data_IF_752822347694
#
_entry.id   IF_752822347694
#
_cell.length_a   1.000
_cell.length_b   1.000
_cell.length_c   1.000
_cell.angle_alpha   90.00
_cell.angle_beta   90.00
_cell.angle_gamma   90.00
#
_symmetry.space_group_name_H-M   'P 1'
#
loop_
_entity.id
_entity.type
_entity.pdbx_description
1 polymer ?
#
# COMPACT_ATOMS: atom_id res chain seq x y z
N UNK A 1 11.89 -7.01 0.89
CA UNK A 1 11.69 -5.71 0.49
C UNK A 1 12.45 -4.36 1.32
N UNK A 2 12.85 -4.09 0.43
CA UNK A 2 13.53 -2.19 1.11
C UNK A 2 12.63 -1.15 0.87
N UNK A 3 12.56 0.02 1.62
CA UNK A 3 11.70 1.26 1.69
C UNK A 3 12.73 1.96 0.11
N UNK A 4 13.96 1.53 -0.06
CA UNK A 4 14.38 2.44 -1.42
C UNK A 4 14.25 2.06 -2.25
N UNK A 5 13.67 0.63 -2.02
CA UNK A 5 13.36 -0.22 -3.90
C UNK A 5 11.87 0.35 -4.13
N UNK A 6 11.52 1.34 -2.92
CA UNK A 6 9.80 1.65 -3.71
C UNK A 6 9.91 2.65 -4.30
N UNK A 7 8.71 2.49 -5.59
CA UNK A 7 8.83 3.38 -6.76
C UNK A 7 8.35 4.78 -5.80
N UNK A 8 8.48 6.24 -6.15
CA UNK A 8 7.43 6.80 -5.93
C UNK A 8 7.22 8.00 -6.57
N UNK A 9 5.95 7.91 -6.72
CA UNK A 9 4.70 8.64 -7.27
C UNK A 9 4.63 10.12 -6.27
N UNK A 10 4.63 11.79 -7.30
CA UNK A 10 4.75 12.50 -6.68
C UNK A 10 3.41 13.31 -6.97
N UNK A 11 2.86 13.31 -7.64
CA UNK A 11 1.81 13.74 -8.19
C UNK A 11 0.18 12.84 -8.36
N UNK A 12 0.01 11.50 -8.19
CA UNK A 12 -0.97 10.67 -7.54
C UNK A 12 -2.44 11.63 -7.13
N UNK A 13 -3.15 11.20 -7.91
CA UNK A 13 -4.72 12.30 -7.58
C UNK A 13 -5.90 11.17 -7.74
N UNK A 14 -6.23 10.80 -6.41
CA UNK A 14 -7.09 9.45 -6.34
C UNK A 14 -8.40 10.38 -7.25
N UNK A 15 -9.02 9.14 -8.07
CA UNK A 15 -10.49 9.63 -8.96
C UNK A 15 -9.72 9.26 -10.16
N UNK A 16 -8.71 10.48 -10.37
CA UNK A 16 -7.90 10.53 -11.54
C UNK A 16 -7.30 9.39 -12.38
N UNK A 17 -5.96 9.18 -11.79
CA UNK A 17 -4.93 8.49 -11.38
C UNK A 17 -5.59 6.99 -10.83
N UNK A 18 -4.67 6.06 -12.08
CA UNK A 18 -4.84 4.45 -11.70
C UNK A 18 -3.70 3.83 -11.56
N UNK A 19 -3.57 2.69 -10.45
CA UNK A 19 -2.39 2.06 -10.48
C UNK A 19 -2.70 0.44 -11.07
N UNK A 20 -2.37 -0.13 -12.10
CA UNK A 20 -2.60 -1.29 -12.41
C UNK A 20 -1.68 -2.38 -12.26
N UNK A 21 -1.94 -2.95 -11.30
CA UNK A 21 -1.10 -4.14 -11.04
C UNK A 21 -1.42 -5.58 -11.51
N UNK A 22 -0.28 -5.91 -11.82
CA UNK A 22 0.05 -7.24 -12.41
C UNK A 22 -0.98 -8.26 -12.13
N UNK A 23 -0.75 -8.63 -10.87
CA UNK A 23 -1.64 -10.11 -10.23
C UNK A 23 -2.83 -9.82 -9.57
N UNK A 24 -2.92 -8.50 -9.24
CA UNK A 24 -3.92 -7.89 -8.02
C UNK A 24 -5.39 -6.91 -8.91
N UNK A 25 -6.40 -7.26 -8.78
CA UNK A 25 -7.33 -6.41 -9.37
C UNK A 25 -7.91 -5.54 -7.94
N UNK A 26 -7.73 -4.34 -7.54
CA UNK A 26 -7.94 -3.52 -6.35
C UNK A 26 -9.63 -3.27 -6.17
N UNK A 27 -10.56 -3.67 -7.41
CA UNK A 27 -11.83 -3.18 -6.87
C UNK A 27 -12.89 -4.25 -6.30
N UNK A 28 -11.68 -5.01 -5.54
CA UNK A 28 -12.01 -5.64 -4.36
C UNK A 28 -11.64 -5.30 -2.80
N UNK A 29 -12.98 -4.70 -2.49
CA UNK A 29 -12.97 -3.71 -1.33
C UNK A 29 -12.47 -5.26 0.09
N UNK A 30 -12.82 -6.81 0.22
CA UNK A 30 -12.53 -7.56 0.42
C UNK A 30 -11.08 -7.70 0.94
N UNK A 31 -10.39 -7.37 -0.24
CA UNK A 31 -8.52 -7.70 -0.02
C UNK A 31 -7.72 -6.30 -0.03
N UNK A 32 -8.57 -5.44 0.34
CA UNK A 32 -7.85 -4.01 0.58
C UNK A 32 -8.42 -3.13 2.18
N UNK A 33 -6.81 -2.59 2.37
CA UNK A 33 -7.43 -2.16 3.79
C UNK A 33 -6.29 -1.28 4.17
N UNK A 34 -6.49 -0.52 4.56
CA UNK A 34 -5.76 1.26 4.91
C UNK A 34 -6.04 1.67 6.40
N UNK A 35 -4.47 2.40 6.90
CA UNK A 35 -4.62 2.44 8.26
C UNK A 35 -4.26 3.95 8.16
N UNK A 36 -3.83 4.68 8.94
CA UNK A 36 -4.01 5.97 9.41
C UNK A 36 -2.45 6.07 10.84
N UNK A 37 -1.02 6.48 9.56
CA UNK A 37 -0.27 6.67 10.76
C UNK A 37 0.28 5.52 12.23
N UNK A 38 -0.12 4.14 11.56
CA UNK A 38 -0.32 3.19 12.96
C UNK A 38 1.07 2.90 13.46
N UNK A 39 2.24 2.99 12.19
CA UNK A 39 3.37 2.76 12.06
C UNK A 39 4.25 4.04 12.37
N UNK A 40 5.54 3.82 13.25
CA UNK A 40 6.46 4.80 13.53
C UNK A 40 7.96 5.07 12.24
N UNK A 41 7.70 3.72 11.88
CA UNK A 41 8.58 3.67 10.61
C UNK A 41 8.53 2.55 9.73
N UNK A 42 9.31 2.20 9.09
CA UNK A 42 9.06 1.63 7.96
C UNK A 42 9.24 0.03 8.04
N UNK A 43 9.89 -0.28 9.06
CA UNK A 43 9.94 -1.55 9.50
C UNK A 43 8.58 -2.12 10.82
N UNK A 44 7.79 -1.39 11.18
CA UNK A 44 6.33 -1.36 11.72
C UNK A 44 5.68 -1.33 10.72
N UNK A 45 5.56 -0.32 9.57
CA UNK A 45 4.87 -0.81 7.99
C UNK A 45 4.99 -2.06 7.45
N UNK A 46 6.04 -2.95 7.43
CA UNK A 46 6.06 -4.07 6.63
C UNK A 46 5.60 -4.87 7.84
N UNK A 47 5.74 -4.62 8.94
CA UNK A 47 5.41 -5.37 10.08
C UNK A 47 3.82 -6.07 9.92
N UNK A 48 2.41 -4.35 9.77
CA UNK A 48 1.28 -4.17 9.91
C UNK A 48 1.11 -4.95 8.50
N UNK A 49 1.35 -4.77 7.42
CA UNK A 49 1.19 -5.14 6.54
C UNK A 49 1.30 -6.71 6.18
N UNK A 50 2.25 -7.29 6.71
CA UNK A 50 2.71 -9.24 6.79
C UNK A 50 1.29 -9.59 7.45
N UNK A 51 0.98 -8.71 9.13
CA UNK A 51 -0.34 -9.47 9.51
C UNK A 51 -1.73 -9.14 8.61
N UNK A 52 -1.74 -8.04 7.97
CA UNK A 52 -2.68 -7.95 7.24
C UNK A 52 -2.87 -9.04 5.93
N UNK A 53 -1.43 -9.57 5.44
CA UNK A 53 -1.36 -10.34 3.82
C UNK A 53 -1.94 -12.26 4.94
N UNK A 54 -1.39 -12.19 6.08
CA UNK A 54 -1.64 -13.43 6.80
C UNK A 54 -3.22 -14.30 6.52
N UNK A 55 -2.86 -15.40 5.81
CA UNK A 55 -4.24 -16.33 5.21
C UNK A 55 -4.90 -15.89 4.04
N UNK A 56 -4.01 -14.54 3.33
CA UNK A 56 -4.60 -14.58 1.89
C UNK A 56 -5.86 -13.96 1.95
N UNK A 57 -6.28 -13.36 2.92
CA UNK A 57 -7.53 -12.53 3.12
C UNK A 57 -7.47 -11.04 2.56
N UNK A 58 -6.45 -10.41 2.78
CA UNK A 58 -5.63 -9.20 2.44
C UNK A 58 -4.73 -9.19 1.25
N UNK A 59 -4.94 -8.56 0.15
CA UNK A 59 -3.88 -8.40 -1.22
C UNK A 59 -3.30 -6.82 -0.97
N UNK A 60 -3.76 -5.97 -0.39
CA UNK A 60 -3.19 -4.45 -0.74
C UNK A 60 -3.23 -4.19 0.74
N UNK A 61 -2.27 -3.66 1.21
CA UNK A 61 -2.39 -2.85 2.58
C UNK A 61 -1.66 -1.14 2.16
N UNK A 62 -2.71 -0.37 2.70
CA UNK A 62 -2.01 0.71 2.63
C UNK A 62 -1.67 1.82 3.91
N UNK A 63 -0.90 2.20 4.07
CA UNK A 63 -0.59 3.52 5.45
C UNK A 63 -0.17 4.48 4.76
N UNK A 64 -1.14 5.25 5.12
CA UNK A 64 -1.35 6.79 4.64
C UNK A 64 -0.78 7.44 5.78
N UNK A 65 -0.16 8.94 5.66
CA UNK A 65 0.75 9.24 6.87
C UNK A 65 1.70 8.89 7.43
N UNK A 66 2.40 8.19 7.04
CA UNK A 66 3.42 7.03 7.67
C UNK A 66 4.13 7.60 8.31
N UNK A 67 4.62 7.56 10.05
CA UNK A 67 5.24 8.34 11.18
C UNK A 67 5.20 9.69 10.95
N UNK A 68 3.65 10.68 10.49
CA UNK A 68 3.53 11.74 10.32
C UNK A 68 4.31 12.47 9.37
N UNK A 69 5.11 12.07 8.46
CA UNK A 69 5.76 12.13 7.41
C UNK A 69 5.23 13.31 5.92
N UNK A 70 3.66 13.02 6.15
CA UNK A 70 2.88 13.43 4.97
C UNK A 70 2.87 12.59 3.70
N UNK A 71 3.88 11.11 3.68
CA UNK A 71 3.42 10.41 2.36
C UNK A 71 2.65 9.02 3.01
N UNK A 72 2.22 8.69 1.68
CA UNK A 72 1.07 7.36 1.98
C UNK A 72 1.94 6.34 1.11
N UNK A 73 2.00 4.95 2.09
CA UNK A 73 2.45 4.11 1.83
C UNK A 73 1.52 2.77 1.07
N UNK A 74 2.09 2.35 -0.07
CA UNK A 74 1.43 0.64 -0.45
C UNK A 74 2.29 -0.14 -0.81
N UNK A 75 1.34 -1.38 -0.41
CA UNK A 75 2.32 -2.49 -0.62
C UNK A 75 1.23 -3.55 -1.11
N UNK A 76 1.48 -4.54 -2.27
CA UNK A 76 0.48 -5.47 -2.66
C UNK A 76 1.59 -6.41 -2.63
N UNK A 77 1.21 -7.60 -2.00
CA UNK A 77 1.25 -9.16 -1.76
C UNK A 77 0.88 -9.71 -3.54
N UNK A 78 1.89 -9.23 -4.51
CA UNK A 78 1.83 -9.90 -5.63
C UNK A 78 1.93 -11.04 -5.97
N UNK A 79 2.37 -11.50 -4.88
CA UNK A 79 2.91 -13.43 -4.76
C UNK A 79 2.16 -14.12 -4.62
N UNK A 80 1.30 -13.28 -3.63
CA UNK A 80 -0.22 -14.28 -2.93
C UNK A 80 0.46 -14.93 -1.66
N UNK A 81 1.79 -14.46 -1.37
CA UNK A 81 2.64 -15.26 -0.47
C UNK A 81 2.06 -15.06 0.92
N UNK A 82 1.03 -13.95 1.15
CA UNK A 82 0.83 -13.94 2.25
C UNK A 82 1.71 -13.30 3.72
N UNK A 83 2.85 -12.48 2.59
CA UNK A 83 4.26 -12.44 3.83
C UNK A 83 4.71 -11.13 3.10
N UNK A 84 4.90 -9.71 3.23
CA UNK A 84 6.05 -8.76 2.56
C UNK A 84 7.28 -9.65 1.86
N UNK A 85 7.81 -9.55 0.65
CA UNK A 85 8.73 -10.33 0.14
C UNK A 85 9.28 -9.22 -1.05
N UNK A 86 10.34 -9.58 -1.69
CA UNK A 86 10.97 -9.04 -2.55
C UNK A 86 9.88 -9.22 -3.63
N UNK A 87 8.63 -10.15 -4.17
CA UNK A 87 8.05 -10.48 -5.21
C UNK A 87 6.94 -9.32 -5.03
N UNK A 88 6.97 -8.76 -4.20
CA UNK A 88 5.69 -7.48 -3.99
C UNK A 88 6.03 -6.07 -4.10
N UNK A 89 5.02 -5.56 -4.84
CA UNK A 89 5.25 -3.99 -5.13
C UNK A 89 5.09 -3.26 -4.25
N UNK A 90 5.96 -2.44 -3.73
CA UNK A 90 5.53 -1.26 -3.10
C UNK A 90 6.10 0.20 -3.77
N UNK A 91 5.10 0.95 -2.97
CA UNK A 91 4.89 2.29 -3.91
C UNK A 91 5.02 3.53 -2.82
N UNK A 92 5.28 4.40 -2.88
CA UNK A 92 5.35 5.74 -2.04
C UNK A 92 4.49 6.98 -3.00
N UNK A 93 3.57 7.44 -2.30
CA UNK A 93 2.95 8.45 -2.73
C UNK A 93 2.81 9.44 -1.90
N UNK A 94 4.49 10.32 -2.60
CA UNK A 94 4.42 11.44 -1.65
C UNK A 94 3.88 12.64 -1.63
N UNK A 95 3.86 13.32 -0.58
CA UNK A 95 2.74 14.30 -0.50
C UNK A 95 1.36 14.37 -0.07
N UNK A 96 0.84 12.88 -0.34
CA UNK A 96 -0.47 12.54 -0.01
C UNK A 96 -0.45 12.37 1.63
N UNK A 97 -1.35 12.53 2.41
CA UNK A 97 -1.80 12.69 3.85
C UNK A 97 -2.56 11.86 4.47
N UNK A 98 -3.69 12.05 3.78
CA UNK A 98 -5.11 11.68 3.91
C UNK A 98 -5.63 10.39 3.75
N UNK A 99 -6.95 9.59 3.99
CA UNK A 99 -7.51 9.10 4.02
C UNK A 99 -8.06 9.01 2.33
N UNK A 100 -8.17 10.33 1.98
CA UNK A 100 -8.41 10.07 0.32
C UNK A 100 -7.54 10.49 -0.32
N UNK A 101 -5.91 10.05 0.25
CA UNK A 101 -5.00 9.75 -1.11
C UNK A 101 -5.47 8.96 -1.94
N UNK A 102 -5.77 7.61 -1.70
CA UNK A 102 -5.90 6.65 -2.47
C UNK A 102 -7.06 5.92 -1.67
N UNK A 103 -8.25 5.05 -3.01
CA UNK A 103 -8.61 3.87 -2.57
C UNK A 103 -8.96 3.28 -3.51
N UNK A 104 -9.75 1.85 -3.04
CA UNK A 104 -9.94 0.69 -3.79
C UNK A 104 -10.04 0.50 -5.38
N UNK A 105 -10.79 1.57 -5.96
CA UNK A 105 -10.94 1.67 -7.03
C UNK A 105 -9.95 2.95 -8.00
N UNK A 106 -9.22 3.27 -7.39
CA UNK A 106 -7.83 3.44 -7.72
C UNK A 106 -7.02 2.80 -8.25
N UNK A 107 -7.32 1.16 -7.87
CA UNK A 107 -5.91 0.07 -8.26
C UNK A 107 -6.93 -0.69 -9.67
N UNK A 108 -6.70 -1.23 -10.54
CA UNK A 108 -6.76 -1.87 -11.72
C UNK A 108 -6.11 -3.08 -11.55
#
# INVERSE_FOLDING_TARGET
>A
ILEAEADTITDFVSGNDLLDLVSISGDNLGTYVEANGAANDFAAYTANATTSFSGNAIDIYVEYNLNGAGNTYFIADEDKSGNVSAGDTLIILSGLSSADAIDSSDII
#
